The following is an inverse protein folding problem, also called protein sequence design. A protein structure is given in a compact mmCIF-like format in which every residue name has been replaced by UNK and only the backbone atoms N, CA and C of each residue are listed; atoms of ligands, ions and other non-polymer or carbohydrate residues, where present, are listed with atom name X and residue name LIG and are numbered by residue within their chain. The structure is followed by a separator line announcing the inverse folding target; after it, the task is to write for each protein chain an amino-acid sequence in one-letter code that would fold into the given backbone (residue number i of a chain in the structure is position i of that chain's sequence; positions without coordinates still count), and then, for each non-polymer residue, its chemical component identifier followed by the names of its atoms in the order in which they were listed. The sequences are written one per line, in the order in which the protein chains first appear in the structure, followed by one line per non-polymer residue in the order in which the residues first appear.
data_IF_666289592615
#
_entry.id   IF_666289592615
#
_cell.length_a   1.000
_cell.length_b   1.000
_cell.length_c   1.000
_cell.angle_alpha   90.00
_cell.angle_beta   90.00
_cell.angle_gamma   90.00
#
_symmetry.space_group_name_H-M   'P 1'
#
loop_
_entity.id
_entity.type
_entity.pdbx_description
1 polymer ?
#
# COMPACT_ATOMS: atom_id res chain seq x y z
N UNK A 1 17.03 21.72 -1.76
CA UNK A 1 15.58 21.46 -1.46
C UNK A 1 15.44 20.58 -2.73
N UNK A 2 14.31 19.56 -2.02
CA UNK A 2 13.81 18.78 -2.45
C UNK A 2 12.65 18.93 -3.62
N UNK A 3 12.65 18.27 -4.76
CA UNK A 3 11.20 18.22 -5.35
C UNK A 3 9.77 18.12 -5.22
N UNK A 4 9.26 17.92 -5.54
CA UNK A 4 7.72 17.19 -4.86
C UNK A 4 7.86 15.78 -5.00
N UNK A 5 8.36 15.25 -6.45
CA UNK A 5 8.35 14.04 -6.93
C UNK A 5 9.43 13.47 -6.18
N UNK A 6 10.36 13.65 -5.66
CA UNK A 6 11.53 13.18 -4.39
C UNK A 6 10.42 13.21 -3.32
N UNK A 7 9.90 14.43 -2.98
CA UNK A 7 9.20 13.69 -1.90
C UNK A 7 8.23 12.77 -1.71
N UNK A 8 7.42 12.83 -2.84
CA UNK A 8 6.27 11.75 -3.18
C UNK A 8 6.78 10.34 -2.96
N UNK A 9 8.25 10.34 -3.53
CA UNK A 9 8.73 8.80 -3.32
C UNK A 9 9.49 8.39 -2.25
N UNK A 10 10.02 9.32 -1.41
CA UNK A 10 10.68 9.20 -0.32
C UNK A 10 9.66 9.20 0.29
N UNK A 11 8.23 9.44 0.73
CA UNK A 11 7.32 9.57 1.71
C UNK A 11 6.66 8.01 1.70
N UNK A 12 6.04 7.82 0.30
CA UNK A 12 5.82 6.80 -0.11
C UNK A 12 6.94 5.17 0.56
N UNK A 13 8.47 5.33 -0.10
CA UNK A 13 8.82 4.58 0.83
C UNK A 13 9.13 4.58 2.23
N UNK A 14 8.79 5.92 2.95
CA UNK A 14 8.82 5.88 4.88
C UNK A 14 7.17 5.24 5.12
N UNK A 15 6.30 5.76 4.26
CA UNK A 15 4.96 4.49 5.09
C UNK A 15 5.36 2.75 4.58
N UNK A 16 5.88 2.45 3.33
CA UNK A 16 6.30 1.00 3.10
C UNK A 16 6.73 0.65 4.45
N UNK A 17 7.99 1.48 4.72
CA UNK A 17 8.67 1.31 6.04
C UNK A 17 8.20 1.14 7.47
N UNK A 18 7.08 1.53 7.65
CA UNK A 18 6.32 1.95 8.90
C UNK A 18 5.40 0.76 8.59
N UNK A 19 4.67 0.17 7.30
CA UNK A 19 3.23 -0.68 7.15
C UNK A 19 4.30 -1.80 7.55
N UNK A 20 5.21 -2.22 7.10
CA UNK A 20 5.41 -3.90 6.93
C UNK A 20 6.25 -4.43 8.36
N UNK A 21 6.92 -3.38 9.10
CA UNK A 21 7.34 -4.01 10.27
C UNK A 21 6.44 -3.94 11.73
N UNK A 22 5.62 -3.10 11.44
CA UNK A 22 4.20 -3.13 11.86
C UNK A 22 2.98 -4.27 11.87
N UNK A 23 3.27 -4.79 10.79
CA UNK A 23 2.65 -5.80 10.22
C UNK A 23 3.29 -7.66 10.85
N UNK A 24 4.60 -7.33 10.41
CA UNK A 24 5.43 -8.55 10.93
C UNK A 24 5.33 -8.22 12.38
N UNK A 25 5.29 -7.12 13.13
CA UNK A 25 5.57 -7.05 14.95
C UNK A 25 3.77 -7.56 15.38
N UNK A 26 2.95 -7.30 14.49
CA UNK A 26 1.66 -8.28 14.62
C UNK A 26 1.59 -9.68 14.86
N UNK A 27 2.19 -10.28 13.81
CA UNK A 27 2.17 -11.46 13.47
C UNK A 27 3.13 -12.21 14.74
N UNK A 28 4.19 -11.37 15.13
CA UNK A 28 4.75 -11.94 16.22
C UNK A 28 4.15 -11.81 17.45
N UNK A 29 3.65 -10.89 17.57
CA UNK A 29 2.41 -10.15 19.38
C UNK A 29 1.33 -11.41 18.95
N UNK A 30 0.68 -12.41 17.82
CA UNK A 30 -0.30 -13.15 17.97
C UNK A 30 -1.84 -12.69 18.51
N UNK A 31 -2.43 -13.43 18.36
CA UNK A 31 -3.99 -12.56 18.89
C UNK A 31 -4.41 -13.14 20.56
N UNK A 32 -4.81 -11.98 20.78
CA UNK A 32 -5.81 -10.71 20.78
C UNK A 32 -4.61 -10.19 20.34
N UNK A 33 -4.31 -9.02 19.31
CA UNK A 33 -3.40 -8.30 18.77
C UNK A 33 -4.01 -7.18 19.95
N UNK A 34 -2.79 -6.58 20.46
CA UNK A 34 -2.83 -4.89 21.12
C UNK A 34 -3.52 -3.77 20.41
N UNK A 35 -4.65 -3.34 20.81
CA UNK A 35 -5.49 -2.68 20.35
C UNK A 35 -4.84 -1.53 19.30
N UNK A 36 -3.19 -0.73 19.94
CA UNK A 36 -2.74 0.20 19.65
C UNK A 36 -1.97 -0.10 18.35
N UNK A 37 -1.47 -1.04 18.34
CA UNK A 37 -0.56 -1.66 17.41
C UNK A 37 -1.43 -2.21 15.99
N UNK A 38 -2.52 -2.67 16.39
CA UNK A 38 -3.45 -3.27 15.14
C UNK A 38 -4.04 -1.56 14.57
N UNK A 39 -4.45 -1.08 15.00
CA UNK A 39 -5.71 0.27 14.75
C UNK A 39 -4.21 1.04 13.80
N UNK A 40 -3.19 1.28 14.57
CA UNK A 40 -2.00 1.70 13.69
C UNK A 40 -1.94 1.45 12.57
N UNK A 41 -1.31 0.08 12.68
CA UNK A 41 -0.75 -0.81 11.49
C UNK A 41 -2.11 -0.34 10.11
N UNK A 42 -3.61 -0.76 10.86
CA UNK A 42 -4.38 -0.66 9.72
C UNK A 42 -4.86 1.04 9.14
N UNK A 43 -4.76 2.02 10.17
CA UNK A 43 -4.57 3.25 9.67
C UNK A 43 -3.54 4.05 8.56
N UNK A 44 -2.00 2.98 9.46
CA UNK A 44 -1.27 3.38 8.21
C UNK A 44 -1.33 3.03 6.58
N UNK A 45 -1.31 2.25 6.65
CA UNK A 45 -2.16 0.90 5.47
C UNK A 45 -3.20 1.87 4.74
N UNK A 46 -4.33 2.25 5.34
CA UNK A 46 -5.38 3.31 4.81
C UNK A 46 -4.59 4.53 4.08
N UNK A 47 -3.93 5.18 5.02
CA UNK A 47 -3.28 6.35 4.75
C UNK A 47 -2.37 6.17 3.51
N UNK A 48 -1.37 5.06 3.53
CA UNK A 48 -0.30 5.27 2.55
C UNK A 48 -2.15 4.87 1.05
N UNK A 49 -2.66 3.78 0.92
CA UNK A 49 -3.44 4.28 -0.18
C UNK A 49 -3.88 5.65 -0.53
N UNK A 50 -4.50 6.08 0.44
CA UNK A 50 -5.37 7.27 0.32
C UNK A 50 -4.07 8.19 -0.26
N UNK A 51 -3.00 8.33 0.76
CA UNK A 51 -2.36 9.61 0.23
C UNK A 51 -1.34 9.13 -1.56
N UNK A 52 -1.29 8.02 -1.95
CA UNK A 52 -1.27 7.48 -3.21
C UNK A 52 -2.13 7.73 -4.32
N UNK A 53 -3.35 7.96 -3.92
CA UNK A 53 -5.09 8.03 -4.98
C UNK A 53 -5.05 9.65 -5.15
N UNK A 54 -4.64 10.13 -3.74
CA UNK A 54 -4.84 11.43 -3.81
C UNK A 54 -4.07 12.08 -4.81
N UNK A 55 -2.30 11.94 -4.67
CA UNK A 55 -1.42 12.48 -5.63
C UNK A 55 -1.45 12.01 -6.95
N UNK A 56 -1.98 10.79 -7.32
CA UNK A 56 -2.53 10.50 -8.60
C UNK A 56 -3.55 10.76 -9.71
N UNK A 57 -4.68 10.84 -8.67
CA UNK A 57 -5.34 11.96 -9.10
C UNK A 57 -5.13 13.87 -9.24
N UNK A 58 -4.28 14.19 -8.23
CA UNK A 58 -3.46 15.53 -8.97
C UNK A 58 -3.04 15.58 -9.74
N UNK A 59 -1.87 14.68 -10.23
CA UNK A 59 -1.13 15.02 -11.45
C UNK A 59 -2.05 14.66 -12.63
N UNK A 60 -2.53 13.48 -12.50
CA UNK A 60 -3.44 13.33 -13.76
C UNK A 60 -4.63 14.52 -14.11
N UNK A 61 -5.24 15.42 -13.22
CA UNK A 61 -5.51 16.81 -13.58
C UNK A 61 -4.37 17.48 -14.38
N UNK A 62 -3.39 17.88 -13.96
CA UNK A 62 -2.56 19.05 -14.42
C UNK A 62 -1.75 18.07 -15.50
N UNK A 63 -1.82 16.87 -15.81
CA UNK A 63 -1.24 16.51 -16.85
C UNK A 63 -1.85 15.01 -17.17
N UNK A 64 -2.98 15.13 -17.86
CA UNK A 64 -3.37 13.56 -18.41
C UNK A 64 -2.15 12.41 -18.36
N UNK A 65 -2.48 11.16 -17.48
CA UNK A 65 -1.88 10.10 -18.02
C UNK A 65 -1.89 9.55 -18.87
N UNK A 66 -0.54 8.43 -19.22
CA UNK A 66 -0.89 7.85 -20.97
C UNK A 66 -1.54 6.48 -20.39
N UNK A 67 -1.96 5.80 -20.83
CA UNK A 67 -2.40 4.24 -21.06
C UNK A 67 -1.53 3.45 -19.68
N UNK A 68 -0.31 3.29 -20.10
CA UNK A 68 0.28 2.69 -19.65
C UNK A 68 0.27 3.34 -18.40
N UNK A 69 0.72 4.23 -17.88
CA UNK A 69 0.61 4.41 -16.32
C UNK A 69 -0.67 4.49 -15.70
N UNK A 70 -1.33 5.20 -16.55
CA UNK A 70 -2.87 4.52 -16.14
C UNK A 70 -3.49 2.86 -15.92
N UNK A 71 -2.76 2.03 -16.71
CA UNK A 71 -2.83 0.68 -15.94
C UNK A 71 -2.32 0.49 -14.96
N UNK A 72 -1.08 0.70 -14.73
CA UNK A 72 0.15 0.68 -13.69
C UNK A 72 -0.67 0.70 -12.40
N UNK A 73 -1.39 2.36 -12.43
CA UNK A 73 -1.77 2.49 -11.32
C UNK A 73 -2.80 1.90 -11.21
N UNK A 74 -3.77 1.57 -11.80
CA UNK A 74 -5.44 0.54 -11.80
C UNK A 74 -4.38 -0.74 -10.67
N UNK A 75 -3.54 -1.20 -11.75
CA UNK A 75 -3.03 -2.67 -11.08
C UNK A 75 -2.95 -2.22 -9.78
N UNK A 76 -1.51 -1.77 -9.21
CA UNK A 76 -1.39 -1.37 -7.62
C UNK A 76 -3.01 -0.58 -6.53
N UNK A 77 -3.73 -0.28 -7.64
CA UNK A 77 -5.10 0.19 -6.59
C UNK A 77 -5.51 -1.44 -6.31
N UNK A 78 -5.72 -2.11 -7.17
CA UNK A 78 -6.06 -3.17 -7.10
C UNK A 78 -5.30 -4.35 -5.89
N UNK A 79 -3.90 -4.24 -5.49
CA UNK A 79 -3.35 -4.84 -5.41
C UNK A 79 -3.31 -3.80 -3.75
N UNK A 80 -3.60 -3.22 -3.49
CA UNK A 80 -3.95 -2.61 -2.40
C UNK A 80 -4.68 -2.82 -1.30
N UNK A 81 -6.02 -2.86 -2.34
CA UNK A 81 -7.12 -3.22 -1.72
C UNK A 81 -7.39 -4.51 -1.58
N UNK A 82 -6.90 -5.23 -2.25
CA UNK A 82 -6.76 -6.78 -1.91
C UNK A 82 -6.17 -7.31 -0.90
N UNK A 83 -4.85 -6.46 -0.41
CA UNK A 83 -3.97 -6.31 0.76
C UNK A 83 -4.73 -5.69 1.71
N UNK A 84 -5.51 -4.91 1.74
CA UNK A 84 -6.43 -4.09 3.18
C UNK A 84 -7.59 -5.40 3.34
N UNK A 85 -8.14 -5.80 2.20
CA UNK A 85 -9.18 -6.60 2.51
C UNK A 85 -8.75 -8.10 3.09
N UNK A 86 -7.51 -8.50 2.56
CA UNK A 86 -7.05 -9.92 2.58
C UNK A 86 -6.78 -9.67 4.72
N UNK A 87 -6.14 -8.71 4.90
CA UNK A 87 -5.57 -7.80 6.57
C UNK A 87 -7.31 -7.79 7.10
N UNK A 88 -8.01 -7.22 6.85
CA UNK A 88 -9.08 -6.86 7.63
C UNK A 88 -9.90 -8.72 8.00
N UNK A 89 -9.67 -10.07 6.92
CA UNK A 89 -10.27 -10.88 6.96
C UNK A 89 -9.31 -11.73 7.84
N UNK A 90 -8.18 -11.84 7.78
CA UNK A 90 -7.11 -12.13 8.94
C UNK A 90 -7.44 -11.98 9.95
N UNK A 91 -7.72 -10.60 10.46
CA UNK A 91 -8.01 -10.01 11.72
C UNK A 91 -9.01 -10.56 12.26
N UNK A 92 -10.23 -11.03 12.04
CA UNK A 92 -11.55 -11.84 11.92
C UNK A 92 -11.24 -12.65 13.31
N UNK A 93 -11.67 -13.11 14.09
CA UNK A 93 -11.71 -14.14 14.87
C UNK A 93 -12.00 -15.04 14.42
N UNK A 94 -12.21 -15.56 13.57
CA UNK A 94 -12.76 -16.94 12.63
C UNK A 94 -11.69 -17.79 11.45
N UNK A 95 -11.75 -18.99 11.48
CA UNK A 95 -11.13 -19.36 10.47
C UNK A 95 -11.19 -19.42 8.87
N UNK A 96 -10.28 -19.13 8.39
CA UNK A 96 -10.38 -18.45 6.70
C UNK A 96 -9.62 -19.71 6.10
N UNK A 97 -9.96 -19.76 4.66
CA UNK A 97 -8.73 -20.66 4.19
C UNK A 97 -7.48 -20.26 3.86
N UNK A 98 -6.49 -21.25 3.37
CA UNK A 98 -5.54 -20.72 2.94
C UNK A 98 -5.07 -19.88 2.41
N UNK A 99 -5.38 -19.77 1.56
CA UNK A 99 -5.40 -18.62 0.68
C UNK A 99 -5.63 -17.10 1.30
N UNK A 100 -6.28 -16.91 2.39
CA UNK A 100 -6.28 -15.72 2.69
C UNK A 100 -5.41 -14.78 3.47
N UNK A 101 -4.68 -15.63 4.24
CA UNK A 101 -3.09 -15.84 4.76
C UNK A 101 -2.12 -15.64 4.43
N UNK A 102 -2.02 -16.32 3.15
CA UNK A 102 -1.45 -16.19 2.26
C UNK A 102 -0.92 -15.27 1.28
N UNK A 103 -2.56 -14.56 0.92
CA UNK A 103 -3.06 -13.44 0.15
C UNK A 103 -1.99 -12.41 1.03
N UNK A 104 -2.73 -12.09 2.59
CA UNK A 104 -2.02 -11.01 2.93
C UNK A 104 -0.69 -11.09 3.59
N UNK A 105 0.05 -12.32 2.95
CA UNK A 105 1.37 -12.31 3.35
C UNK A 105 2.09 -11.69 2.10
N UNK A 106 1.66 -12.05 0.87
CA UNK A 106 2.64 -12.01 -0.55
C UNK A 106 2.23 -10.28 -0.62
N UNK A 107 0.89 -9.94 -0.72
CA UNK A 107 0.20 -8.63 -1.61
C UNK A 107 1.26 -8.25 -1.33
N UNK A 108 0.82 -7.48 0.24
CA UNK A 108 2.14 -6.71 0.47
C UNK A 108 3.43 -6.20 -0.01
N UNK A 109 3.95 -7.17 -0.57
CA UNK A 109 5.34 -7.19 -1.32
C UNK A 109 4.98 -6.98 -2.97
N UNK A 110 4.12 -7.60 -3.75
CA UNK A 110 3.75 -7.08 -4.89
C UNK A 110 3.01 -5.75 -4.91
N UNK A 111 2.52 -5.29 -3.68
CA UNK A 111 1.88 -3.70 -3.65
C UNK A 111 2.82 -2.68 -3.71
N UNK A 112 4.43 -3.27 -2.82
CA UNK A 112 5.35 -1.95 -3.02
C UNK A 112 5.86 -2.58 -4.41
N UNK A 113 6.37 -3.83 -4.79
CA UNK A 113 6.71 -3.48 -6.16
C UNK A 113 6.07 -2.58 -7.61
N UNK A 114 4.69 -3.20 -7.32
CA UNK A 114 3.48 -2.09 -8.39
C UNK A 114 3.81 -0.45 -8.16
N UNK A 115 4.07 -0.31 -7.07
CA UNK A 115 3.64 1.40 -6.43
C UNK A 115 5.22 1.92 -7.03
N UNK A 116 6.02 1.08 -6.78
CA UNK A 116 7.68 1.62 -7.03
C UNK A 116 7.84 1.58 -8.83
N UNK A 117 7.14 0.46 -9.18
CA UNK A 117 6.51 0.37 -11.08
C UNK A 117 5.94 1.80 -11.67
N UNK A 118 5.02 2.00 -10.82
CA UNK A 118 3.80 3.17 -11.38
C UNK A 118 4.76 4.52 -11.21
N UNK A 119 5.02 4.62 -9.94
CA UNK A 119 6.09 6.12 -9.46
C UNK A 119 7.36 6.15 -10.11
N UNK A 120 8.02 5.28 -10.90
CA UNK A 120 9.24 5.22 -12.16
C UNK A 120 8.60 5.42 -12.93
N UNK A 121 7.48 5.12 -13.49
CA UNK A 121 6.85 5.42 -14.69
C UNK A 121 6.11 6.84 -15.17
N UNK A 122 5.65 7.39 -13.68
CA UNK A 122 5.57 8.54 -13.74
C UNK A 122 6.96 9.42 -13.92
N UNK A 123 7.95 8.80 -13.20
CA UNK A 123 8.97 9.74 -13.08
C UNK A 123 9.76 10.05 -14.41
N UNK A 124 9.84 8.91 -15.37
CA UNK A 124 10.47 8.42 -16.66
C UNK A 124 9.68 9.33 -17.82
N UNK A 125 8.42 9.67 -17.44
CA UNK A 125 7.95 10.45 -18.32
C UNK A 125 7.74 12.07 -18.24
N UNK A 126 8.15 12.70 -17.22
CA UNK A 126 8.34 13.82 -16.50
C UNK A 126 9.63 14.62 -15.77
#
# INVERSE_FOLDING_TARGET
MMNVFQLRFVSAGLFFLLILPSGLWLRHAGKPYGFILFNLHKLIGLGVFIFLAVNIYRMNQAAPLSTLELTAWIATGLFFVATIVSGGLVSIDKSWPAVVPILHKLLPYLTVLATTISLYLLFRQR
#
